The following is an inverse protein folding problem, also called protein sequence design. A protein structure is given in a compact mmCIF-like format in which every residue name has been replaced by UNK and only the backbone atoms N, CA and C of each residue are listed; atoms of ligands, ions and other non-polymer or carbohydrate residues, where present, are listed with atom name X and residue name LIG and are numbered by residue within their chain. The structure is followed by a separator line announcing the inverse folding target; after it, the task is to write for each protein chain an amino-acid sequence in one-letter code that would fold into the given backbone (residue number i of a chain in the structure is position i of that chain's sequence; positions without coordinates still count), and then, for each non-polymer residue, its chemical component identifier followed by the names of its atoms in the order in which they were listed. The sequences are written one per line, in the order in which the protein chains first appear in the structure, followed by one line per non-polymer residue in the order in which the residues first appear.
data_IF_378503999414
#
_entry.id   IF_378503999414
#
_cell.length_a   1.000
_cell.length_b   1.000
_cell.length_c   1.000
_cell.angle_alpha   90.00
_cell.angle_beta   90.00
_cell.angle_gamma   90.00
#
_symmetry.space_group_name_H-M   'P 1'
#
loop_
_entity.id
_entity.type
_entity.pdbx_description
1 polymer ?
#
# COMPACT_ATOMS: atom_id res chain seq x y z
N UNK A 1 41.69 11.61 3.24
CA UNK A 1 40.28 11.25 3.28
C UNK A 1 39.57 10.70 1.84
N UNK A 2 39.17 9.36 2.19
CA UNK A 2 38.58 8.44 1.24
C UNK A 2 37.35 8.73 1.40
N UNK A 3 36.39 8.84 0.39
CA UNK A 3 35.34 9.33 0.38
C UNK A 3 34.90 7.88 0.19
N UNK A 4 33.64 8.15 1.14
CA UNK A 4 32.50 6.52 1.21
C UNK A 4 31.31 6.59 -0.10
N UNK A 5 31.21 6.04 -0.38
CA UNK A 5 30.10 5.51 -1.44
C UNK A 5 28.70 5.44 -0.96
N UNK A 6 28.35 6.71 -1.86
CA UNK A 6 26.57 6.66 -0.59
C UNK A 6 25.63 5.11 -1.24
N UNK A 7 25.80 4.29 -0.30
CA UNK A 7 24.83 3.16 -0.71
C UNK A 7 23.39 3.89 -0.44
N UNK A 8 22.92 4.01 -1.54
CA UNK A 8 21.12 4.40 -1.36
C UNK A 8 21.06 2.24 -1.38
N UNK A 9 20.05 2.46 0.20
CA UNK A 9 20.01 1.49 0.21
C UNK A 9 18.54 1.05 -0.28
N UNK A 10 18.28 0.14 -1.59
CA UNK A 10 16.99 -0.46 -2.27
C UNK A 10 16.62 -0.99 -1.66
N UNK A 11 15.62 -1.20 -0.85
CA UNK A 11 14.88 -1.87 -0.37
C UNK A 11 14.27 -2.90 -1.04
N UNK A 12 14.79 -4.08 -1.51
CA UNK A 12 13.97 -4.95 -2.66
C UNK A 12 13.41 -5.72 -1.82
N UNK A 13 11.81 -5.46 -1.77
CA UNK A 13 11.23 -6.55 -1.01
C UNK A 13 10.33 -7.27 -2.31
N UNK A 14 11.61 -8.82 -2.01
CA UNK A 14 10.65 -9.91 -3.28
C UNK A 14 9.51 -10.42 -2.20
N UNK A 15 8.64 -10.54 -2.71
CA UNK A 15 7.63 -11.82 -1.98
C UNK A 15 6.92 -12.53 -2.58
N UNK A 16 6.74 -13.84 -2.46
CA UNK A 16 6.05 -14.97 -2.76
C UNK A 16 4.70 -15.21 -2.69
N UNK A 17 3.80 -14.61 -3.92
CA UNK A 17 2.60 -14.54 -3.29
C UNK A 17 1.89 -16.12 -3.29
N UNK A 18 0.76 -16.19 -1.94
CA UNK A 18 0.11 -17.61 -1.74
C UNK A 18 -1.19 -17.28 -3.17
N UNK A 19 -1.41 -18.55 -3.60
CA UNK A 19 -2.59 -18.40 -4.59
C UNK A 19 -3.95 -18.45 -4.33
N UNK A 20 -4.26 -18.30 -2.45
CA UNK A 20 -5.75 -18.33 -2.12
C UNK A 20 -6.25 -16.89 -2.55
N UNK A 21 -7.62 -16.67 -2.83
CA UNK A 21 -7.92 -15.33 -2.80
C UNK A 21 -7.51 -14.35 -1.71
N UNK A 22 -7.09 -13.19 -2.02
CA UNK A 22 -6.92 -12.02 -0.88
C UNK A 22 -8.40 -11.08 -1.08
N UNK A 23 -9.05 -11.26 0.25
CA UNK A 23 -10.05 -9.98 0.14
C UNK A 23 -9.68 -8.65 0.09
N UNK A 24 -10.27 -7.85 -0.01
CA UNK A 24 -9.84 -6.57 0.30
C UNK A 24 -8.91 -5.75 1.13
N UNK A 25 -8.72 -6.89 2.19
CA UNK A 25 -7.75 -6.33 3.34
C UNK A 25 -6.38 -7.04 3.56
N UNK A 26 -6.01 -8.30 2.23
CA UNK A 26 -5.31 -10.02 2.57
C UNK A 26 -3.94 -9.27 1.71
N UNK A 27 -2.72 -8.84 2.24
CA UNK A 27 -1.80 -8.71 1.55
C UNK A 27 -1.32 -9.36 0.71
N UNK A 28 -0.91 -9.05 -0.49
CA UNK A 28 0.11 -9.51 -1.48
C UNK A 28 1.42 -8.63 -0.30
N UNK A 29 2.09 -9.05 0.01
CA UNK A 29 3.06 -8.42 0.73
C UNK A 29 3.58 -7.67 -0.18
N UNK A 30 3.69 -5.92 0.11
CA UNK A 30 2.59 -5.28 1.24
C UNK A 30 1.52 -4.77 0.46
N UNK A 31 0.23 -4.66 0.72
CA UNK A 31 -0.87 -3.51 -0.06
C UNK A 31 -1.50 -3.03 1.56
N UNK A 32 -1.67 -1.92 2.00
CA UNK A 32 -1.90 -1.13 3.18
C UNK A 32 -1.59 -1.66 4.31
N UNK A 33 -0.12 -2.29 3.98
CA UNK A 33 1.07 -2.78 5.18
C UNK A 33 1.42 -2.20 5.84
N UNK A 34 1.53 -0.47 5.88
CA UNK A 34 2.88 -0.21 6.99
C UNK A 34 1.48 0.62 7.88
N UNK A 35 0.52 0.08 7.96
CA UNK A 35 -0.54 1.08 8.77
C UNK A 35 0.38 1.09 10.30
N UNK A 36 0.89 0.06 10.77
CA UNK A 36 1.97 0.30 11.37
C UNK A 36 3.12 1.03 11.78
N UNK A 37 3.22 1.77 10.59
CA UNK A 37 4.25 2.96 10.74
C UNK A 37 3.71 4.38 11.07
N UNK A 38 3.99 4.81 11.81
CA UNK A 38 3.77 6.75 12.44
C UNK A 38 3.43 7.58 10.88
N UNK A 39 4.20 7.26 10.00
CA UNK A 39 4.18 7.39 8.64
C UNK A 39 4.46 6.82 7.80
N UNK A 40 2.43 6.01 7.72
CA UNK A 40 2.39 5.33 6.22
C UNK A 40 2.93 5.74 5.00
N UNK A 41 3.15 5.44 4.10
CA UNK A 41 3.54 6.05 2.55
C UNK A 41 2.29 5.60 1.96
N UNK A 42 1.99 7.04 1.35
CA UNK A 42 0.99 7.47 0.73
C UNK A 42 0.73 7.14 -0.65
N UNK A 43 1.70 6.59 -1.37
CA UNK A 43 1.83 6.36 -2.55
C UNK A 43 2.07 4.44 -2.91
N UNK A 44 1.78 3.33 -3.82
CA UNK A 44 2.13 2.71 -3.53
C UNK A 44 2.26 2.10 -5.69
N UNK A 45 3.37 1.63 -5.89
CA UNK A 45 3.19 1.05 -6.76
C UNK A 45 3.56 -0.58 -7.17
N UNK A 46 2.92 -1.00 -8.11
CA UNK A 46 2.85 -2.07 -8.22
C UNK A 46 2.90 -2.95 -9.62
N UNK A 47 4.23 -3.01 -10.19
CA UNK A 47 4.54 -3.42 -11.43
C UNK A 47 5.24 -4.91 -11.94
N UNK A 48 3.93 -5.12 -12.37
CA UNK A 48 3.93 -6.48 -12.95
C UNK A 48 4.93 -6.96 -13.86
N UNK A 49 6.00 -7.79 -13.79
CA UNK A 49 7.31 -8.90 -14.35
C UNK A 49 6.68 -9.87 -15.06
N UNK A 50 5.75 -10.56 -14.34
CA UNK A 50 5.59 -11.74 -14.98
C UNK A 50 3.99 -12.12 -14.62
N UNK A 51 3.32 -12.36 -15.32
CA UNK A 51 2.00 -12.63 -15.45
C UNK A 51 1.43 -13.37 -16.47
N UNK A 52 1.78 -15.01 -16.85
CA UNK A 52 1.58 -15.93 -17.85
C UNK A 52 0.34 -15.90 -17.79
N UNK A 53 -0.09 -16.49 -18.64
CA UNK A 53 -1.46 -17.10 -19.09
C UNK A 53 -1.65 -18.49 -18.96
N UNK A 54 -0.79 -19.44 -17.95
CA UNK A 54 -1.09 -20.10 -17.25
C UNK A 54 -1.67 -20.13 -16.09
N UNK A 55 -1.66 -18.66 -15.81
CA UNK A 55 -1.94 -18.10 -13.74
C UNK A 55 -3.99 -18.09 -14.67
N UNK A 56 -4.55 -19.04 -14.23
CA UNK A 56 -6.09 -18.34 -14.16
C UNK A 56 -6.46 -17.45 -12.60
N UNK A 57 -7.27 -16.41 -12.67
CA UNK A 57 -7.79 -15.22 -11.39
C UNK A 57 -6.71 -14.97 -11.05
N UNK A 58 -6.40 -13.83 -9.78
CA UNK A 58 -5.76 -13.16 -9.60
C UNK A 58 -5.39 -11.46 -10.01
N UNK A 59 -6.33 -11.03 -10.74
CA UNK A 59 -7.33 -9.46 -10.90
C UNK A 59 -7.06 -9.18 -9.62
N UNK A 60 -6.38 -7.88 -10.08
CA UNK A 60 -6.04 -6.92 -9.06
C UNK A 60 -7.49 -6.32 -8.75
N UNK A 61 -7.77 -5.61 -7.84
CA UNK A 61 -9.09 -4.70 -7.55
C UNK A 61 -8.75 -3.72 -6.80
N UNK A 62 -9.33 -2.69 -6.85
CA UNK A 62 -9.08 -1.11 -6.21
C UNK A 62 -10.27 -0.54 -5.93
N UNK A 63 -10.66 -0.06 -5.06
CA UNK A 63 -11.87 0.35 -4.25
C UNK A 63 -11.50 1.54 -3.73
N UNK A 64 -12.45 2.77 -4.19
CA UNK A 64 -12.38 3.96 -3.82
C UNK A 64 -12.59 3.86 -2.35
N UNK A 65 -12.20 4.25 -1.13
CA UNK A 65 -12.20 3.88 0.53
C UNK A 65 -13.00 5.07 0.96
N UNK A 66 -12.51 6.68 -0.11
CA UNK A 66 -13.26 7.57 0.01
C UNK A 66 -14.22 7.70 0.00
N UNK A 67 -14.88 7.57 -1.03
CA UNK A 67 -16.63 7.24 -1.50
C UNK A 67 -17.39 6.40 -0.44
N UNK A 68 -16.25 4.86 0.10
CA UNK A 68 -16.93 4.27 0.84
C UNK A 68 -17.04 4.84 2.21
N UNK A 69 -16.18 5.68 2.79
CA UNK A 69 -16.40 6.20 4.04
C UNK A 69 -17.31 7.62 4.21
N UNK A 70 -17.90 8.30 2.59
CA UNK A 70 -18.85 8.90 2.31
C UNK A 70 -20.26 8.33 2.46
N UNK A 71 -20.56 7.62 1.54
CA UNK A 71 -21.42 6.48 1.36
C UNK A 71 -22.12 5.82 3.09
N UNK A 72 -20.57 5.96 4.06
CA UNK A 72 -21.44 5.66 5.28
C UNK A 72 -21.32 6.89 6.28
N UNK A 73 -21.08 8.13 6.32
CA UNK A 73 -21.10 9.56 6.56
C UNK A 73 -22.93 9.84 6.19
N UNK A 74 -23.31 9.28 5.02
CA UNK A 74 -24.65 9.42 4.94
C UNK A 74 -25.35 8.75 5.18
N UNK A 75 -25.26 7.45 5.25
CA UNK A 75 -26.62 6.45 5.49
C UNK A 75 -26.23 6.12 6.58
N UNK A 76 -25.32 6.15 7.46
CA UNK A 76 -24.94 5.81 8.92
C UNK A 76 -24.04 6.63 9.66
N UNK A 77 -24.43 8.63 9.97
CA UNK A 77 -23.36 9.13 10.78
C UNK A 77 -22.58 8.70 12.06
N UNK A 78 -23.57 7.96 12.86
CA UNK A 78 -22.82 7.70 14.12
C UNK A 78 -22.05 6.86 14.28
N UNK A 79 -21.82 5.60 13.26
CA UNK A 79 -20.78 4.97 12.68
C UNK A 79 -19.68 5.79 12.46
N UNK A 80 -20.16 6.06 11.83
CA UNK A 80 -19.06 6.93 10.91
C UNK A 80 -18.41 7.87 11.75
N UNK A 81 -18.75 8.63 12.87
CA UNK A 81 -18.25 8.93 13.83
C UNK A 81 -17.19 8.44 15.01
N UNK A 82 -17.59 7.13 15.20
CA UNK A 82 -17.15 5.93 16.04
C UNK A 82 -15.84 6.13 15.21
N UNK A 83 -15.94 5.76 13.35
CA UNK A 83 -14.32 5.00 13.14
C UNK A 83 -13.60 6.31 13.04
N UNK A 84 -14.14 7.55 13.37
CA UNK A 84 -13.16 8.46 13.01
C UNK A 84 -12.62 8.92 14.18
N UNK A 85 -13.51 8.63 15.63
CA UNK A 85 -12.92 9.06 17.30
C UNK A 85 -12.37 7.71 17.40
N UNK A 86 -12.47 6.66 17.56
CA UNK A 86 -11.98 5.56 17.86
C UNK A 86 -11.34 5.04 17.35
N UNK A 87 -10.12 4.92 18.07
CA UNK A 87 -8.63 4.14 17.46
C UNK A 87 -8.27 2.80 17.03
N UNK A 88 -7.96 2.14 16.07
CA UNK A 88 -7.81 0.87 15.82
C UNK A 88 -6.45 0.77 16.39
N UNK A 89 -6.03 -0.33 16.80
CA UNK A 89 -4.64 -0.89 16.70
C UNK A 89 -4.43 -1.80 15.85
N UNK A 90 -3.00 -0.98 15.46
CA UNK A 90 -2.44 -1.96 14.06
C UNK A 90 -1.26 -1.88 14.44
N UNK A 91 -0.83 -3.67 14.28
CA UNK A 91 0.67 -3.86 15.04
C UNK A 91 1.16 -4.80 13.74
N UNK A 92 2.78 -5.19 13.88
CA UNK A 92 3.71 -6.04 13.41
C UNK A 92 4.52 -6.09 13.94
N UNK A 93 3.93 -7.76 14.51
CA UNK A 93 5.38 -8.42 15.64
C UNK A 93 5.73 -9.75 14.74
N UNK A 94 7.45 -9.25 14.38
CA UNK A 94 8.04 -10.49 14.25
C UNK A 94 9.23 -10.65 15.14
N UNK A 95 9.12 -11.97 15.83
CA UNK A 95 10.40 -12.29 16.93
C UNK A 95 11.12 -13.01 16.00
N UNK A 96 12.47 -13.30 16.61
CA UNK A 96 12.99 -14.22 16.25
C UNK A 96 12.89 -15.80 16.37
N UNK A 97 11.78 -16.06 16.55
CA UNK A 97 11.02 -17.79 16.53
C UNK A 97 10.52 -17.65 15.64
N UNK A 98 9.82 -16.63 14.98
CA UNK A 98 8.62 -16.53 13.52
C UNK A 98 9.24 -16.92 12.66
N UNK A 99 10.56 -17.30 12.44
CA UNK A 99 10.90 -17.51 10.59
C UNK A 99 11.30 -18.83 10.91
N UNK A 100 11.07 -19.90 10.48
CA UNK A 100 11.95 -20.98 9.88
C UNK A 100 13.03 -20.15 8.88
N UNK A 101 14.48 -20.13 8.92
CA UNK A 101 15.03 -20.08 8.51
C UNK A 101 15.22 -20.65 7.53
N UNK A 102 14.36 -20.65 6.09
CA UNK A 102 14.61 -21.40 4.77
C UNK A 102 15.43 -20.70 4.02
N UNK A 103 17.05 -20.61 4.24
CA UNK A 103 17.97 -20.41 3.76
C UNK A 103 17.50 -20.47 2.08
N UNK A 104 17.34 -19.34 0.96
CA UNK A 104 17.22 -19.77 -0.19
C UNK A 104 18.08 -20.50 -0.92
N UNK A 105 17.36 -21.48 -1.59
CA UNK A 105 18.29 -22.53 -2.09
C UNK A 105 19.34 -21.95 -3.15
N UNK A 106 21.19 -22.54 -2.73
CA UNK A 106 22.01 -21.70 -2.96
C UNK A 106 22.48 -20.31 -2.31
N UNK A 107 22.53 -20.01 -1.21
CA UNK A 107 23.10 -18.73 -0.71
C UNK A 107 23.67 -19.65 0.59
N UNK A 108 25.40 -19.40 0.57
CA UNK A 108 25.91 -20.80 1.10
C UNK A 108 25.95 -20.24 2.80
N UNK A 109 26.55 -21.05 3.87
CA UNK A 109 26.60 -20.87 4.83
C UNK A 109 27.00 -19.86 5.27
N UNK A 110 27.07 -18.86 5.94
CA UNK A 110 27.96 -17.79 6.42
C UNK A 110 27.13 -16.26 6.32
N UNK A 111 26.03 -16.15 6.14
CA UNK A 111 25.09 -14.90 6.27
C UNK A 111 24.04 -15.08 7.42
N UNK A 112 24.16 -14.18 8.28
CA UNK A 112 23.25 -14.10 9.54
C UNK A 112 21.67 -14.03 8.82
N UNK A 113 20.62 -14.85 9.36
CA UNK A 113 19.32 -14.83 8.48
C UNK A 113 18.62 -13.53 8.75
N UNK A 114 18.40 -12.47 8.02
CA UNK A 114 18.56 -10.91 8.21
C UNK A 114 17.28 -10.56 7.83
N UNK A 115 16.66 -11.13 8.60
CA UNK A 115 15.26 -10.41 8.72
C UNK A 115 15.35 -9.85 10.75
N UNK A 116 15.57 -8.44 10.98
CA UNK A 116 15.29 -8.21 12.30
C UNK A 116 14.41 -7.73 13.24
N UNK A 117 14.07 -8.09 13.86
CA UNK A 117 12.46 -8.64 14.70
C UNK A 117 12.65 -7.23 15.07
N UNK A 118 11.07 -7.27 14.27
CA UNK A 118 10.09 -5.86 14.29
C UNK A 118 9.12 -5.77 15.42
N UNK A 119 9.19 -4.87 16.11
CA UNK A 119 7.42 -5.19 17.50
C UNK A 119 7.59 -3.09 16.45
N UNK A 120 6.64 -2.95 15.82
CA UNK A 120 5.59 -1.75 15.37
C UNK A 120 4.46 -1.83 15.91
N UNK A 121 3.61 -0.95 16.25
CA UNK A 121 2.66 -0.89 16.87
C UNK A 121 2.09 0.42 16.71
N UNK A 122 0.67 0.77 15.74
CA UNK A 122 0.26 2.15 15.95
C UNK A 122 -0.94 2.50 16.14
N UNK A 123 -1.59 3.29 17.04
CA UNK A 123 -2.95 3.39 17.15
C UNK A 123 -3.38 4.79 16.22
N UNK A 124 -4.45 4.40 15.34
CA UNK A 124 -5.55 5.43 14.48
C UNK A 124 -6.69 5.26 14.35
N UNK A 125 -7.66 6.01 13.90
CA UNK A 125 -9.59 6.18 13.60
C UNK A 125 -8.94 4.99 12.23
N UNK A 126 -10.41 4.40 11.90
CA UNK A 126 -10.35 3.91 10.53
C UNK A 126 -10.16 4.82 9.47
N UNK A 127 -10.64 5.78 9.74
CA UNK A 127 -11.00 7.42 9.06
C UNK A 127 -10.52 8.59 9.64
N UNK A 128 -9.80 9.06 8.58
CA UNK A 128 -9.41 10.77 9.36
C UNK A 128 -9.60 11.86 8.46
N UNK A 129 -9.99 12.49 9.17
CA UNK A 129 -10.38 13.72 8.93
C UNK A 129 -9.35 15.07 9.08
N UNK A 130 -9.74 16.02 7.92
CA UNK A 130 -9.04 17.23 8.32
C UNK A 130 -9.19 18.06 9.14
N UNK A 131 -8.93 19.41 9.86
CA UNK A 131 -9.70 20.50 10.27
C UNK A 131 -11.09 20.98 9.75
N UNK A 132 -11.37 20.77 8.60
CA UNK A 132 -12.71 20.94 7.94
C UNK A 132 -13.57 20.02 7.78
N UNK A 133 -13.43 18.71 8.32
CA UNK A 133 -14.49 17.64 8.01
C UNK A 133 -14.29 16.45 6.79
N UNK A 134 -13.39 16.94 6.25
CA UNK A 134 -12.94 16.61 5.03
C UNK A 134 -12.13 15.38 5.20
N UNK A 135 -12.49 13.89 4.35
CA UNK A 135 -11.66 12.74 4.52
C UNK A 135 -10.20 12.59 3.94
N UNK A 136 -9.48 12.93 5.16
CA UNK A 136 -7.86 12.72 3.96
C UNK A 136 -7.49 12.05 3.95
N UNK A 137 -7.12 10.35 4.63
CA UNK A 137 -7.33 9.28 4.82
C UNK A 137 -8.56 7.78 5.38
N UNK A 138 -8.37 6.88 4.66
CA UNK A 138 -9.53 5.71 5.38
C UNK A 138 -7.52 4.98 5.03
N UNK A 139 -7.99 4.08 6.55
CA UNK A 139 -6.76 2.82 7.04
C UNK A 139 -7.94 1.62 7.23
N UNK A 140 -7.74 0.84 6.09
CA UNK A 140 -8.60 -0.61 6.36
C UNK A 140 -7.55 -1.52 6.14
N UNK A 141 -6.91 -2.54 7.05
CA UNK A 141 -5.73 -4.01 7.33
C UNK A 141 -6.40 -4.99 8.10
N UNK A 142 -7.20 -5.57 8.42
CA UNK A 142 -7.97 -6.88 9.51
C UNK A 142 -7.03 -7.10 9.64
N UNK A 143 -5.86 -8.02 8.28
CA UNK A 143 -4.53 -8.98 9.04
C UNK A 143 -3.80 -8.34 9.80
N UNK A 144 -3.83 -6.93 9.92
CA UNK A 144 -2.73 -5.84 10.90
C UNK A 144 -2.91 -5.63 12.24
N UNK A 145 -4.82 -5.33 12.12
CA UNK A 145 -5.06 -5.27 13.50
C UNK A 145 -4.89 -6.22 15.03
N UNK A 146 -4.45 -5.38 15.70
CA UNK A 146 -4.07 -6.24 17.03
C UNK A 146 -5.42 -5.89 17.94
N UNK A 147 -4.83 -5.52 19.07
CA UNK A 147 -5.95 -6.06 20.38
C UNK A 147 -6.22 -4.57 20.29
N UNK A 148 -7.60 -4.07 20.45
CA UNK A 148 -8.53 -2.86 20.09
C UNK A 148 -7.49 -2.74 22.06
N UNK A 149 -7.42 -1.42 22.18
CA UNK A 149 -7.05 -0.75 23.60
C UNK A 149 -7.77 0.63 23.62
N UNK A 150 -9.16 0.65 23.92
CA UNK A 150 -10.00 1.60 23.96
C UNK A 150 -10.78 1.39 25.23
N UNK A 151 -11.37 2.38 25.79
CA UNK A 151 -12.13 2.54 26.81
C UNK A 151 -13.41 1.31 26.56
N UNK A 152 -13.74 1.07 27.64
CA UNK A 152 -15.08 -0.24 27.87
C UNK A 152 -16.60 0.20 26.69
N UNK A 153 -16.53 1.14 27.47
CA UNK A 153 -18.06 1.61 26.65
C UNK A 153 -17.88 1.66 24.75
N UNK A 154 -16.48 2.00 24.35
CA UNK A 154 -16.59 2.27 22.79
C UNK A 154 -16.50 1.16 22.19
N UNK A 155 -16.08 -0.66 23.12
CA UNK A 155 -15.65 -1.66 22.21
C UNK A 155 -17.04 -1.80 21.50
N UNK A 156 -18.05 -1.74 21.94
CA UNK A 156 -19.35 -1.96 21.72
C UNK A 156 -19.66 -1.27 19.64
N UNK A 157 -19.65 0.02 20.46
CA UNK A 157 -19.91 0.45 18.99
C UNK A 157 -18.98 0.44 18.07
N UNK A 158 -17.72 0.52 18.03
CA UNK A 158 -16.60 -0.02 17.31
C UNK A 158 -16.89 -0.82 16.85
N UNK A 159 -16.88 -2.01 17.20
CA UNK A 159 -17.58 -3.48 16.66
C UNK A 159 -18.56 -3.22 15.66
N UNK A 160 -19.59 -2.35 16.16
CA UNK A 160 -21.31 -2.26 15.32
C UNK A 160 -20.45 -1.49 14.14
N UNK A 161 -20.09 -0.11 14.29
CA UNK A 161 -19.64 0.96 13.35
C UNK A 161 -18.44 -0.09 11.87
N UNK A 162 -17.31 -0.57 12.49
CA UNK A 162 -16.69 -1.56 11.97
C UNK A 162 -17.39 -2.97 11.00
N UNK A 163 -18.49 -3.61 11.82
CA UNK A 163 -19.27 -4.60 10.88
C UNK A 163 -19.68 -3.68 9.36
N UNK A 164 -20.09 -2.53 9.88
CA UNK A 164 -21.12 -1.66 9.25
C UNK A 164 -20.41 -1.53 7.59
N UNK A 165 -19.53 -0.65 8.14
CA UNK A 165 -18.20 -0.36 6.95
C UNK A 165 -17.63 -1.70 6.19
N UNK A 166 -17.40 -2.95 7.04
CA UNK A 166 -17.03 -4.10 6.05
C UNK A 166 -18.04 -4.25 5.28
N UNK A 167 -19.44 -4.68 5.57
CA UNK A 167 -20.07 -4.55 4.48
C UNK A 167 -20.52 -3.89 3.44
N UNK A 168 -19.91 -2.62 3.50
CA UNK A 168 -19.83 -1.24 2.81
C UNK A 168 -18.86 -1.78 1.53
N UNK A 169 -17.85 -2.53 2.14
CA UNK A 169 -16.46 -2.52 1.31
C UNK A 169 -16.42 -3.87 1.00
N UNK A 170 -17.10 -4.76 1.25
CA UNK A 170 -16.80 -6.25 0.62
C UNK A 170 -18.43 -7.05 0.47
N UNK A 171 -19.42 -6.28 0.44
CA UNK A 171 -20.49 -7.04 0.06
C UNK A 171 -22.13 -6.32 -0.67
N UNK A 172 -21.44 -4.92 -0.73
CA UNK A 172 -22.80 -4.13 -1.00
C UNK A 172 -22.42 -4.08 -2.45
N UNK A 173 -23.48 -3.38 -3.38
CA UNK A 173 -23.60 -2.99 -4.35
C UNK A 173 -23.13 -1.76 -4.54
N UNK A 174 -22.18 -0.70 -3.62
CA UNK A 174 -21.41 0.28 -3.63
C UNK A 174 -20.37 -0.30 -3.73
N UNK A 175 -19.70 -1.57 -3.05
CA UNK A 175 -18.49 -1.99 -3.82
C UNK A 175 -18.60 -2.37 -5.01
N UNK A 176 -19.09 -3.24 -5.52
CA UNK A 176 -19.34 -3.71 -6.61
C UNK A 176 -19.15 -2.56 -8.20
N UNK A 177 -19.51 -1.16 -7.56
CA UNK A 177 -19.97 -0.01 -8.57
C UNK A 177 -18.71 0.80 -8.29
N UNK A 178 -17.92 1.09 -7.04
CA UNK A 178 -16.74 1.21 -6.79
C UNK A 178 -15.40 0.68 -6.76
N UNK A 179 -15.25 -0.03 -7.55
CA UNK A 179 -14.43 -1.36 -7.57
C UNK A 179 -13.80 -1.65 -8.69
N UNK A 180 -12.55 -0.50 -9.45
CA UNK A 180 -11.60 -1.17 -10.37
C UNK A 180 -11.39 -2.73 -10.41
N UNK A 181 -11.71 -3.01 -11.22
CA UNK A 181 -10.95 -4.99 -11.49
C UNK A 181 -9.93 -4.53 -12.67
N UNK A 182 -8.81 -4.93 -12.17
CA UNK A 182 -7.74 -4.75 -13.43
C UNK A 182 -6.87 -6.01 -13.57
N UNK A 183 -6.53 -6.72 -14.06
CA UNK A 183 -5.32 -7.77 -14.31
C UNK A 183 -4.29 -7.49 -14.98
N UNK A 184 -3.34 -7.09 -14.26
CA UNK A 184 -2.02 -6.71 -14.90
C UNK A 184 -1.26 -6.91 -15.58
N UNK A 185 -1.11 -7.00 -17.06
CA UNK A 185 0.18 -6.79 -18.07
C UNK A 185 1.52 -7.14 -17.57
N UNK A 186 2.68 -8.21 -18.03
CA UNK A 186 3.73 -8.02 -17.88
C UNK A 186 4.11 -6.15 -18.61
N UNK A 187 5.22 -5.63 -17.72
CA UNK A 187 5.17 -4.15 -18.35
C UNK A 187 4.58 -3.42 -17.51
N UNK A 188 2.93 -3.52 -16.81
CA UNK A 188 2.31 -2.29 -16.62
C UNK A 188 2.83 -2.01 -15.30
N UNK A 189 1.98 -0.71 -14.96
CA UNK A 189 2.40 -0.24 -13.21
C UNK A 189 1.10 0.32 -12.90
N UNK A 190 0.69 -0.27 -11.66
CA UNK A 190 -0.21 0.76 -11.25
C UNK A 190 0.44 1.20 -10.05
N UNK A 191 -0.57 2.34 -9.92
CA UNK A 191 -0.07 3.84 -9.33
C UNK A 191 -1.16 3.67 -8.20
N UNK A 192 -1.13 3.86 -6.94
CA UNK A 192 -2.51 4.46 -6.18
C UNK A 192 -1.93 5.02 -5.03
N UNK A 193 -2.93 5.93 -4.48
CA UNK A 193 -3.06 6.76 -3.05
C UNK A 193 -3.28 5.87 -2.30
N UNK A 194 -2.36 4.78 -1.18
CA UNK A 194 -2.85 3.93 -0.04
C UNK A 194 -3.45 4.59 0.83
N UNK A 195 -3.48 5.64 1.07
CA UNK A 195 -4.52 6.40 1.97
C UNK A 195 -5.73 7.12 1.62
N UNK A 196 -6.16 6.93 0.08
CA UNK A 196 -7.43 6.88 -0.32
C UNK A 196 -7.73 5.41 -1.18
N UNK A 197 -7.08 4.49 -1.49
CA UNK A 197 -7.56 3.48 -2.55
C UNK A 197 -7.15 1.98 -1.67
N UNK A 198 -8.16 1.46 -1.20
CA UNK A 198 -8.13 -0.15 -0.23
C UNK A 198 -7.97 -0.87 -1.49
N UNK A 199 -7.46 -2.24 -1.61
CA UNK A 199 -6.88 -2.88 -2.69
C UNK A 199 -6.28 -4.23 -2.59
N UNK A 200 -6.68 -5.16 -3.23
CA UNK A 200 -6.65 -6.76 -3.16
C UNK A 200 -6.19 -7.47 -4.17
N UNK A 201 -6.63 -8.56 -4.57
CA UNK A 201 -6.20 -9.47 -5.47
C UNK A 201 -7.59 -10.53 -5.60
N UNK A 202 -8.17 -10.80 -6.55
CA UNK A 202 -8.87 -12.22 -6.74
C UNK A 202 -7.99 -13.99 -6.20
N UNK A 203 -8.40 -14.69 -6.15
CA UNK A 203 -7.65 -15.72 -6.08
C UNK A 203 -7.24 -16.28 -7.60
N UNK A 204 -5.87 -16.94 -6.99
CA UNK A 204 -5.40 -17.50 -8.86
C UNK A 204 -4.90 -18.68 -8.18
N UNK A 205 -4.74 -19.57 -9.62
CA UNK A 205 -4.33 -20.45 -9.88
C UNK A 205 -3.49 -21.18 -10.74
N UNK A 206 -2.09 -21.55 -10.67
CA UNK A 206 -1.15 -22.24 -11.12
C UNK A 206 -1.89 -23.39 -12.71
N UNK A 207 -2.56 -23.17 -13.71
CA UNK A 207 -3.09 -23.98 -14.56
C UNK A 207 -1.53 -24.95 -15.34
N UNK A 208 -0.41 -24.53 -15.23
CA UNK A 208 0.68 -25.17 -16.02
C UNK A 208 1.68 -24.48 -14.82
N UNK A 209 2.20 -25.53 -14.50
CA UNK A 209 3.86 -25.44 -13.61
C UNK A 209 4.71 -24.68 -13.72
N UNK A 210 4.45 -24.38 -14.86
CA UNK A 210 6.19 -23.54 -15.21
C UNK A 210 5.18 -21.60 -15.28
N UNK A 211 4.25 -21.90 -15.24
CA UNK A 211 3.76 -20.48 -14.99
C UNK A 211 4.12 -19.69 -13.90
N UNK A 212 4.31 -18.19 -14.20
CA UNK A 212 5.23 -17.28 -12.71
C UNK A 212 3.99 -16.21 -13.10
N UNK A 213 3.96 -15.76 -11.80
CA UNK A 213 2.76 -14.47 -11.36
C UNK A 213 4.14 -13.91 -10.49
N UNK A 214 4.60 -12.77 -10.52
CA UNK A 214 5.63 -11.67 -10.11
C UNK A 214 5.29 -10.18 -10.62
N UNK A 215 4.90 -9.83 -8.98
CA UNK A 215 4.91 -8.25 -9.11
C UNK A 215 5.53 -7.70 -8.01
N UNK A 216 6.51 -6.58 -8.81
CA UNK A 216 6.81 -6.34 -7.47
C UNK A 216 6.82 -4.16 -7.30
N UNK A 217 6.88 -4.65 -6.18
CA UNK A 217 6.17 -3.56 -5.17
C UNK A 217 6.76 -2.47 -4.68
N UNK A 218 6.98 -0.87 -4.49
CA UNK A 218 7.80 0.23 -3.80
C UNK A 218 6.49 1.38 -3.48
N UNK A 219 7.36 1.64 -2.94
CA UNK A 219 6.52 2.87 -2.08
C UNK A 219 7.10 4.37 -1.85
N UNK A 220 6.21 5.78 -2.20
CA UNK A 220 7.02 7.01 -2.26
C UNK A 220 5.95 7.35 -1.03
N UNK A 221 6.51 8.47 -0.04
CA UNK A 221 5.86 9.81 0.05
C UNK A 221 4.96 10.69 -0.32
N UNK A 222 3.71 11.11 0.39
CA UNK A 222 3.06 12.10 -0.30
C UNK A 222 3.92 13.62 -0.89
N UNK A 223 4.70 14.18 0.01
CA UNK A 223 5.58 14.95 -0.27
C UNK A 223 6.81 14.97 -1.58
N UNK A 224 6.80 13.70 -2.05
CA UNK A 224 8.37 13.55 -2.96
C UNK A 224 7.21 13.90 -4.36
N UNK A 225 5.74 12.89 -4.10
CA UNK A 225 4.80 12.81 -5.37
C UNK A 225 4.23 14.87 -5.47
N UNK A 226 4.14 15.00 -4.09
CA UNK A 226 3.13 16.64 -4.66
C UNK A 226 4.18 17.67 -4.77
N UNK A 227 5.89 17.30 -4.22
CA UNK A 227 6.49 18.62 -4.62
C UNK A 227 7.11 18.40 -6.02
N UNK A 228 7.02 17.22 -6.30
CA UNK A 228 7.33 16.69 -8.35
C UNK A 228 6.36 17.47 -9.01
N UNK A 229 4.89 17.21 -8.76
CA UNK A 229 3.87 17.59 -9.15
C UNK A 229 3.85 19.73 -9.30
N UNK A 230 4.10 20.00 -8.24
CA UNK A 230 3.82 20.95 -7.92
C UNK A 230 5.46 21.69 -8.86
N UNK A 231 6.69 21.62 -8.97
CA UNK A 231 7.63 21.83 -10.09
C UNK A 231 6.68 21.46 -11.61
N UNK A 232 6.42 20.59 -11.86
CA UNK A 232 5.73 20.37 -12.90
C UNK A 232 5.02 21.15 -13.46
N UNK A 233 3.86 21.53 -12.67
CA UNK A 233 2.58 22.23 -12.91
C UNK A 233 3.64 23.55 -13.04
N UNK A 234 4.13 24.02 -12.71
CA UNK A 234 4.68 25.95 -12.83
C UNK A 234 5.53 25.78 -14.07
N UNK A 235 5.52 24.77 -14.65
CA UNK A 235 6.68 24.76 -15.87
C UNK A 235 7.61 24.65 -15.99
N UNK A 236 8.41 24.63 -14.43
CA UNK A 236 9.84 25.33 -13.77
C UNK A 236 10.96 23.53 -14.36
N UNK A 237 9.76 22.52 -14.78
CA UNK A 237 10.86 21.48 -15.08
C UNK A 237 10.84 21.35 -16.58
N UNK A 238 12.10 20.97 -17.59
CA UNK A 238 12.44 20.99 -18.85
C UNK A 238 12.94 19.04 -19.12
N UNK A 239 12.37 18.22 -19.92
CA UNK A 239 12.73 17.02 -19.68
C UNK A 239 13.99 16.97 -20.78
N UNK A 240 15.42 17.11 -20.55
CA UNK A 240 16.08 16.91 -21.32
C UNK A 240 15.97 15.25 -22.31
N UNK A 241 15.74 15.29 -23.45
CA UNK A 241 15.58 13.79 -23.91
C UNK A 241 17.07 13.19 -24.55
N UNK A 242 17.91 12.00 -23.58
CA UNK A 242 18.96 11.96 -24.73
C UNK A 242 18.43 10.28 -25.79
N UNK A 243 18.87 10.87 -27.32
CA UNK A 243 18.61 10.00 -28.17
C UNK A 243 18.14 8.53 -28.09
N UNK A 244 18.76 8.36 -26.85
CA UNK A 244 19.27 6.59 -26.30
C UNK A 244 18.00 6.06 -25.94
N UNK A 245 17.11 6.71 -25.40
CA UNK A 245 16.21 6.42 -24.44
C UNK A 245 16.16 5.98 -23.23
N UNK A 246 17.21 5.75 -22.43
CA UNK A 246 18.29 5.01 -21.44
C UNK A 246 18.13 5.70 -20.06
N UNK A 247 18.44 7.10 -20.22
CA UNK A 247 18.68 8.17 -19.40
C UNK A 247 17.57 9.60 -19.57
N UNK A 248 16.68 10.23 -18.44
CA UNK A 248 15.88 10.79 -18.50
C UNK A 248 16.41 12.01 -17.55
N UNK A 249 17.06 13.64 -18.14
CA UNK A 249 16.96 14.06 -16.98
C UNK A 249 16.39 15.01 -16.59
N UNK A 250 15.65 15.72 -15.42
CA UNK A 250 14.62 16.72 -15.02
C UNK A 250 15.75 17.49 -14.81
N UNK A 251 15.48 18.87 -14.88
CA UNK A 251 16.26 19.98 -14.62
C UNK A 251 14.86 20.87 -13.85
N UNK A 252 14.72 21.24 -12.83
CA UNK A 252 13.98 22.26 -12.42
C UNK A 252 14.61 23.79 -12.29
N UNK A 253 14.05 24.94 -12.83
CA UNK A 253 14.10 26.20 -12.99
C UNK A 253 13.92 27.44 -11.65
N UNK A 254 14.51 27.49 -10.80
CA UNK A 254 14.39 28.45 -9.62
C UNK A 254 14.83 29.86 -9.62
N UNK A 255 14.15 30.79 -10.31
CA UNK A 255 14.59 31.83 -10.19
C UNK A 255 14.94 32.37 -11.69
N UNK A 256 16.38 32.88 -11.81
CA UNK A 256 17.76 32.45 -12.69
C UNK A 256 18.15 31.28 -13.00
N UNK A 257 18.15 30.08 -11.67
CA UNK A 257 19.03 29.42 -11.41
C UNK A 257 18.55 27.87 -12.28
N UNK A 258 19.07 27.14 -12.85
CA UNK A 258 18.43 25.50 -13.28
C UNK A 258 19.47 24.60 -12.39
N UNK A 259 18.53 23.60 -11.67
CA UNK A 259 18.74 22.32 -10.90
C UNK A 259 18.67 20.80 -11.27
N UNK A 260 19.73 20.49 -11.13
CA UNK A 260 19.01 19.25 -11.49
C UNK A 260 18.65 18.38 -10.36
N UNK A 261 17.20 17.63 -10.53
CA UNK A 261 16.41 16.85 -9.90
C UNK A 261 16.96 15.50 -10.08
N UNK A 262 17.19 14.86 -9.06
CA UNK A 262 17.66 12.91 -8.93
C UNK A 262 16.54 12.46 -9.58
#
# INVERSE_FOLDING_TARGET
NQSLPGRQTKLLLEATASPSALPLYTPLSPPSSCVFFVGAPSYQYLHCLRNDAGVAGGRSEFLDAFAAAQHLRDSDPEAFEVLCRVPATFQKVRGPDHTPNVARPGEGEGRPPAYYASHLVAQRPHIELDTYGEIVAVTWSPPFEGVLQVPFEDIKPYYAAYRRFQAIIESSAFASEHTLHHRLAPGELACFNNRRVLHARAAFEYRDPEARRHLQGTYLNSDEVLSRYLVLKQGQIERDGSEDGTSIKFTARVGNKTIPML
#
